data_IF_843820528509
#
_entry.id   IF_843820528509
#
_cell.length_a   1.000
_cell.length_b   1.000
_cell.length_c   1.000
_cell.angle_alpha   90.00
_cell.angle_beta   90.00
_cell.angle_gamma   90.00
#
_symmetry.space_group_name_H-M   'P 1'
#
loop_
_entity.id
_entity.type
_entity.pdbx_description
1 polymer ?
#
# COMPACT_ATOMS: atom_id res chain seq x y z
N UNK A 1 16.59 -1.90 -9.24
CA UNK A 1 14.85 -1.84 -9.59
C UNK A 1 14.16 -1.18 -10.98
N UNK A 2 14.97 0.79 -10.54
CA UNK A 2 14.61 1.56 -12.09
C UNK A 2 15.16 0.94 -13.48
N UNK A 3 16.43 0.44 -13.23
CA UNK A 3 16.79 0.11 -14.84
C UNK A 3 16.08 -0.89 -15.30
N UNK A 4 15.13 -1.57 -15.42
CA UNK A 4 14.51 -2.31 -15.86
C UNK A 4 13.03 -2.27 -16.38
N UNK A 5 12.60 -0.69 -15.67
CA UNK A 5 11.44 0.16 -16.48
C UNK A 5 11.67 0.97 -16.60
N UNK A 6 10.71 1.39 -17.77
CA UNK A 6 10.24 3.06 -18.61
C UNK A 6 10.02 4.09 -17.73
N UNK A 7 9.48 3.67 -16.58
CA UNK A 7 8.62 4.68 -15.82
C UNK A 7 9.33 5.11 -13.92
N UNK A 8 9.52 5.70 -13.64
CA UNK A 8 9.68 6.08 -12.22
C UNK A 8 8.88 5.10 -11.17
N UNK A 9 10.01 4.40 -10.55
CA UNK A 9 9.86 3.28 -9.62
C UNK A 9 9.64 4.10 -8.42
N UNK A 10 8.53 4.44 -7.78
CA UNK A 10 8.70 5.73 -6.57
C UNK A 10 9.13 4.89 -5.19
N UNK A 11 9.08 5.15 -4.62
CA UNK A 11 9.99 4.78 -3.11
C UNK A 11 9.57 5.96 -1.76
N UNK A 12 8.86 5.32 -0.74
CA UNK A 12 8.60 6.17 0.04
C UNK A 12 10.09 6.89 0.83
N UNK A 13 10.59 7.76 1.40
CA UNK A 13 11.68 8.06 1.95
C UNK A 13 11.96 8.36 3.18
N UNK A 14 10.50 7.57 3.66
CA UNK A 14 9.95 7.53 5.18
C UNK A 14 9.43 6.09 5.12
N UNK A 15 9.59 5.60 6.26
CA UNK A 15 8.28 4.67 6.62
C UNK A 15 7.86 4.67 7.99
N UNK A 16 6.27 4.14 8.65
CA UNK A 16 6.98 3.60 9.66
C UNK A 16 7.38 2.69 10.09
N UNK A 17 7.67 3.14 11.62
CA UNK A 17 8.55 1.68 12.36
C UNK A 17 7.58 0.57 13.04
N UNK A 18 7.39 -0.73 12.52
CA UNK A 18 7.08 -1.59 14.27
C UNK A 18 8.00 -1.21 15.64
N UNK A 19 6.62 -0.64 16.35
CA UNK A 19 7.63 -0.60 17.91
C UNK A 19 7.01 -2.30 18.52
N UNK A 20 6.20 -2.82 17.99
CA UNK A 20 5.79 -3.70 18.70
C UNK A 20 5.61 -5.37 18.05
N UNK A 21 5.94 -6.87 18.62
CA UNK A 21 5.81 -7.77 17.91
C UNK A 21 3.95 -7.96 18.23
N UNK A 22 4.30 -9.39 18.22
CA UNK A 22 2.40 -9.84 18.26
C UNK A 22 2.00 -10.32 19.68
N UNK A 23 2.89 -10.71 20.63
CA UNK A 23 2.40 -10.91 21.99
C UNK A 23 3.03 -10.04 22.90
N UNK A 24 3.06 -9.81 24.61
CA UNK A 24 3.47 -8.68 25.00
C UNK A 24 5.14 -9.42 25.28
N UNK A 25 6.60 -9.00 25.35
CA UNK A 25 7.64 -9.35 25.16
C UNK A 25 8.65 -9.59 24.13
N UNK A 26 7.21 -9.81 22.56
CA UNK A 26 8.00 -10.06 21.41
C UNK A 26 8.36 -9.28 20.56
N UNK A 27 9.83 -9.36 19.72
CA UNK A 27 10.38 -8.17 19.60
C UNK A 27 9.26 -8.09 18.45
N UNK A 28 9.61 -6.40 17.67
CA UNK A 28 9.50 -5.64 17.09
C UNK A 28 9.12 -6.90 15.52
N UNK A 29 7.98 -6.42 14.71
CA UNK A 29 7.94 -7.40 13.91
C UNK A 29 9.30 -7.19 12.39
N UNK A 30 9.71 -7.78 11.71
CA UNK A 30 11.03 -6.84 10.63
C UNK A 30 10.26 -6.38 9.84
N UNK A 31 10.60 -5.40 9.01
CA UNK A 31 10.43 -4.81 7.81
C UNK A 31 10.77 -5.57 6.71
N UNK A 32 9.97 -5.84 5.95
CA UNK A 32 10.35 -6.08 4.65
C UNK A 32 9.81 -5.19 3.34
N UNK A 33 10.40 -5.20 2.01
CA UNK A 33 9.96 -4.68 0.70
C UNK A 33 10.18 -5.97 -0.66
N UNK A 34 9.43 -6.09 -0.75
CA UNK A 34 9.16 -6.59 -2.14
C UNK A 34 8.23 -6.00 -3.60
N UNK A 35 8.82 -6.60 -4.52
CA UNK A 35 8.37 -6.04 -5.76
C UNK A 35 7.14 -6.92 -6.24
N UNK A 36 6.06 -6.39 -6.28
CA UNK A 36 5.11 -6.51 -7.12
C UNK A 36 5.54 -6.44 -8.33
N UNK A 37 4.61 -7.94 -8.83
CA UNK A 37 5.11 -8.00 -10.57
C UNK A 37 6.33 -9.01 -11.04
N UNK A 38 6.60 -9.18 -12.15
CA UNK A 38 7.52 -9.42 -12.65
C UNK A 38 8.38 -8.86 -13.65
N UNK A 39 9.02 -8.28 -13.13
CA UNK A 39 10.33 -7.14 -13.69
C UNK A 39 11.05 -7.75 -14.53
N UNK A 40 11.69 -9.04 -14.97
CA UNK A 40 11.72 -9.49 -15.97
C UNK A 40 11.24 -10.05 -16.98
N UNK A 41 9.81 -9.72 -16.96
CA UNK A 41 8.88 -10.32 -17.86
C UNK A 41 7.89 -9.25 -18.46
N UNK A 42 8.25 -7.97 -18.69
CA UNK A 42 7.39 -6.92 -19.37
C UNK A 42 6.58 -6.77 -20.19
N UNK A 43 6.23 -7.84 -21.02
CA UNK A 43 5.32 -8.41 -22.15
C UNK A 43 4.08 -8.52 -21.24
N UNK A 44 4.14 -9.14 -19.83
CA UNK A 44 2.98 -9.92 -19.06
C UNK A 44 2.22 -8.33 -18.53
N UNK A 45 1.27 -8.40 -18.97
CA UNK A 45 0.24 -7.04 -18.10
C UNK A 45 0.20 -7.07 -16.64
N UNK A 46 0.88 -7.68 -16.14
CA UNK A 46 0.69 -7.30 -14.42
C UNK A 46 1.11 -6.06 -13.89
N UNK A 47 0.72 -5.92 -12.77
CA UNK A 47 0.97 -4.70 -12.38
C UNK A 47 2.35 -4.92 -11.22
N UNK A 48 3.21 -3.61 -11.62
CA UNK A 48 4.80 -3.66 -11.05
C UNK A 48 4.69 -2.21 -10.18
N UNK A 49 4.86 -2.75 -9.18
CA UNK A 49 5.61 -1.71 -8.33
C UNK A 49 6.25 -2.55 -6.90
N UNK A 50 6.16 -1.34 -6.05
CA UNK A 50 6.58 -2.26 -4.69
C UNK A 50 5.28 -2.47 -3.24
N UNK A 51 5.63 -3.06 -2.69
CA UNK A 51 5.19 -3.43 -1.85
C UNK A 51 5.99 -3.33 -0.21
N UNK A 52 5.71 -2.54 0.70
CA UNK A 52 6.31 -2.55 2.09
C UNK A 52 5.09 -3.05 3.00
N UNK A 53 6.51 -3.83 4.05
CA UNK A 53 5.42 -4.47 5.40
C UNK A 53 6.03 -4.46 6.22
N UNK A 54 5.58 -5.06 7.57
CA UNK A 54 5.29 -6.10 8.53
C UNK A 54 4.46 -6.73 9.38
N UNK A 55 4.59 -7.63 10.02
CA UNK A 55 3.51 -8.39 10.35
C UNK A 55 2.69 -8.98 9.08
N UNK A 56 1.14 -9.30 9.78
CA UNK A 56 0.08 -9.74 9.16
C UNK A 56 -1.28 -9.22 9.64
N UNK A 57 -2.26 -8.35 8.73
CA UNK A 57 -3.23 -7.97 9.24
C UNK A 57 -4.34 -9.31 10.33
N UNK A 58 -5.09 -8.32 11.33
CA UNK A 58 -6.04 -9.17 11.87
C UNK A 58 -7.69 -8.63 11.16
N UNK A 59 -7.69 -10.16 10.54
CA UNK A 59 -8.99 -10.06 9.47
C UNK A 59 -10.47 -10.79 9.81
N UNK A 60 -11.61 -10.70 9.47
CA UNK A 60 -12.42 -11.83 9.69
C UNK A 60 -11.98 -13.33 9.29
N UNK A 61 -11.23 -13.42 8.73
CA UNK A 61 -10.43 -14.80 8.17
C UNK A 61 -9.59 -15.15 9.62
N UNK A 62 -8.97 -14.17 10.12
CA UNK A 62 -8.26 -14.92 11.29
C UNK A 62 -8.90 -15.39 12.67
N UNK A 63 -10.20 -15.72 12.14
CA UNK A 63 -10.70 -16.57 12.99
C UNK A 63 -11.91 -15.98 14.15
N UNK A 64 -12.57 -16.72 14.43
CA UNK A 64 -13.86 -16.18 15.43
C UNK A 64 -13.47 -15.33 16.48
N UNK A 65 -12.44 -15.11 17.07
CA UNK A 65 -12.02 -14.39 18.01
C UNK A 65 -11.43 -12.94 17.19
N UNK A 66 -11.44 -12.58 16.10
CA UNK A 66 -10.56 -11.68 15.20
C UNK A 66 -10.89 -10.53 15.77
N UNK A 67 -12.12 -9.85 16.21
CA UNK A 67 -12.63 -8.48 16.65
C UNK A 67 -11.54 -8.22 17.65
N UNK A 68 -11.52 -9.20 18.48
CA UNK A 68 -10.97 -8.77 20.02
C UNK A 68 -9.40 -9.02 19.99
N UNK A 69 -9.05 -8.71 18.61
CA UNK A 69 -7.01 -8.77 17.91
C UNK A 69 -7.17 -7.41 17.09
N UNK A 70 -8.28 -6.71 16.77
CA UNK A 70 -8.02 -5.38 15.75
C UNK A 70 -7.30 -4.42 16.05
N UNK A 71 -7.02 -4.05 17.59
CA UNK A 71 -5.95 -3.36 17.89
C UNK A 71 -4.54 -3.94 17.39
N UNK A 72 -4.38 -4.98 16.54
CA UNK A 72 -2.80 -4.63 15.59
C UNK A 72 -3.04 -4.32 14.42
N UNK A 73 -4.49 -4.19 14.07
CA UNK A 73 -4.12 -3.10 12.82
C UNK A 73 -4.03 -1.72 12.98
N UNK A 74 -3.17 -1.83 13.38
CA UNK A 74 -2.61 -0.21 13.72
C UNK A 74 -0.64 -0.18 13.21
N UNK A 75 -0.66 1.03 12.97
CA UNK A 75 0.94 1.48 12.10
C UNK A 75 1.69 0.90 12.93
N UNK A 76 1.42 0.76 14.69
CA UNK A 76 2.80 -0.09 15.75
C UNK A 76 3.14 -0.68 15.30
N UNK A 77 2.67 -1.90 14.70
CA UNK A 77 1.86 -3.06 15.09
C UNK A 77 2.42 -4.33 13.46
N UNK A 78 1.39 -3.29 12.61
CA UNK A 78 1.28 -4.38 11.15
C UNK A 78 1.18 -3.17 9.90
N UNK A 79 1.62 -2.87 8.93
CA UNK A 79 1.37 -2.36 8.15
C UNK A 79 1.73 -2.78 6.77
N UNK A 80 0.66 -2.66 5.64
CA UNK A 80 0.80 -3.20 4.31
C UNK A 80 0.76 -2.22 3.33
N UNK A 81 1.25 -1.67 2.98
CA UNK A 81 1.64 -0.53 1.64
C UNK A 81 1.77 -0.72 0.86
N UNK A 82 1.19 -0.41 -0.68
CA UNK A 82 1.36 -1.03 -2.13
C UNK A 82 1.56 0.64 -2.94
N UNK A 83 2.59 0.37 -3.56
CA UNK A 83 2.85 1.55 -4.77
C UNK A 83 2.98 0.54 -6.15
N UNK A 84 2.36 0.97 -7.21
CA UNK A 84 2.27 0.18 -8.33
C UNK A 84 2.27 1.09 -9.50
N UNK A 85 2.40 0.58 -10.59
CA UNK A 85 1.79 0.88 -11.83
C UNK A 85 0.75 0.17 -11.91
N UNK A 86 -0.44 0.27 -12.46
CA UNK A 86 -1.09 -0.61 -12.72
C UNK A 86 -1.65 -0.91 -13.85
N UNK A 87 -1.92 -2.20 -14.41
CA UNK A 87 -2.28 -2.94 -15.53
C UNK A 87 -3.04 -3.68 -15.78
N UNK A 88 -3.65 -4.31 -16.97
CA UNK A 88 -4.35 -5.18 -17.11
C UNK A 88 -5.90 -5.42 -16.10
N UNK A 89 -6.33 -4.66 -15.43
CA UNK A 89 -7.21 -4.08 -14.55
C UNK A 89 -8.22 -3.22 -14.79
N UNK A 90 -9.49 -2.81 -15.19
CA UNK A 90 -10.07 -1.16 -15.15
C UNK A 90 -9.78 -1.04 -13.80
N UNK A 91 -10.24 0.29 -13.57
CA UNK A 91 -10.13 1.36 -12.41
C UNK A 91 -11.13 0.72 -11.37
N UNK A 92 -11.70 0.34 -10.16
CA UNK A 92 -12.53 0.17 -9.39
C UNK A 92 -13.52 1.55 -9.51
N UNK A 93 -14.94 0.93 -9.64
CA UNK A 93 -16.27 1.58 -9.31
C UNK A 93 -16.17 2.70 -7.48
N UNK A 94 -17.03 4.08 -8.14
CA UNK A 94 -16.34 4.40 -6.50
C UNK A 94 -15.60 5.04 -5.90
N UNK A 95 -14.76 5.48 -7.17
CA UNK A 95 -13.96 6.35 -7.08
C UNK A 95 -14.09 8.01 -7.21
N UNK A 96 -13.52 8.99 -5.98
CA UNK A 96 -14.18 10.28 -6.00
C UNK A 96 -12.64 10.84 -5.82
N UNK A 97 -12.63 12.52 -6.40
CA UNK A 97 -11.99 13.41 -6.08
C UNK A 97 -11.31 13.54 -5.05
N UNK A 98 -9.94 13.67 -4.82
CA UNK A 98 -9.61 13.78 -3.76
C UNK A 98 -7.56 14.02 -4.15
N UNK A 99 -7.05 14.99 -2.88
CA UNK A 99 -5.79 15.63 -2.53
C UNK A 99 -4.84 14.65 -1.68
N UNK A 100 -4.26 14.20 -1.90
CA UNK A 100 -3.22 13.44 -0.87
C UNK A 100 -1.67 13.51 -1.59
N UNK A 101 -0.87 14.00 0.03
CA UNK A 101 0.55 13.87 -0.23
C UNK A 101 0.95 14.74 -1.52
N UNK A 102 0.18 16.17 -1.32
CA UNK A 102 0.57 17.33 -2.70
C UNK A 102 -0.01 16.66 -3.63
N UNK A 103 -0.67 15.35 -4.23
CA UNK A 103 -0.80 15.40 -5.68
C UNK A 103 -2.75 15.18 -5.56
N UNK A 104 -2.70 15.22 -6.95
CA UNK A 104 -4.36 15.45 -7.60
C UNK A 104 -4.59 14.02 -8.01
N UNK A 105 -6.29 13.55 -7.49
CA UNK A 105 -6.40 12.06 -7.96
C UNK A 105 -7.59 11.29 -7.86
N UNK A 106 -7.77 10.41 -7.70
CA UNK A 106 -8.66 9.94 -7.20
C UNK A 106 -8.68 8.61 -6.55
N UNK A 107 -9.50 8.84 -5.20
CA UNK A 107 -9.53 8.01 -3.50
C UNK A 107 -10.93 7.07 -3.70
N UNK A 108 -10.53 6.00 -3.49
CA UNK A 108 -11.44 4.13 -3.18
C UNK A 108 -11.06 4.33 -1.56
N UNK A 109 -12.57 4.81 -0.86
CA UNK A 109 -11.60 4.24 0.42
C UNK A 109 -11.86 2.55 0.59
N UNK A 110 -11.36 1.98 1.72
CA UNK A 110 -11.34 1.11 1.80
C UNK A 110 -13.01 0.60 2.49
N UNK A 111 -13.64 -0.57 2.37
CA UNK A 111 -15.21 -0.60 2.57
C UNK A 111 -14.97 -1.62 4.17
N UNK A 112 -13.85 -1.97 4.96
CA UNK A 112 -14.06 -1.92 6.44
C UNK A 112 -12.68 -2.82 6.41
N UNK A 113 -13.28 -4.20 7.26
CA UNK A 113 -12.26 -5.23 7.27
C UNK A 113 -12.98 -6.31 6.49
N UNK A 114 -12.05 -7.46 6.04
CA UNK A 114 -12.03 -8.54 5.16
C UNK A 114 -12.22 -8.17 3.77
N UNK A 115 -12.57 -9.45 3.10
CA UNK A 115 -12.39 -9.07 1.54
C UNK A 115 -13.44 -8.66 0.59
N UNK A 116 -14.62 -9.12 1.79
CA UNK A 116 -16.27 -8.71 0.73
C UNK A 116 -15.75 -7.95 -0.37
N UNK A 117 -16.68 -8.10 -1.70
CA UNK A 117 -16.57 -6.60 -2.65
C UNK A 117 -15.30 -6.60 -3.14
N UNK A 118 -13.85 -6.95 -3.07
CA UNK A 118 -12.59 -6.88 -4.00
C UNK A 118 -13.06 -7.54 -5.28
N UNK A 119 -12.38 -6.75 -6.11
CA UNK A 119 -12.44 -6.64 -7.62
C UNK A 119 -11.21 -6.76 -8.16
N UNK A 120 -11.13 -8.06 -9.20
CA UNK A 120 -8.92 -8.27 -9.24
C UNK A 120 -8.10 -8.08 -8.08
N UNK A 121 -7.47 -7.39 -8.14
CA UNK A 121 -6.09 -7.07 -7.59
C UNK A 121 -6.72 -5.38 -6.65
N UNK A 122 -8.24 -5.16 -6.79
CA UNK A 122 -8.14 -3.76 -5.90
C UNK A 122 -9.13 -4.49 -3.98
N UNK A 123 -8.28 -4.66 -3.63
CA UNK A 123 -8.64 -5.11 -2.39
C UNK A 123 -9.81 -4.62 -1.85
N UNK A 124 -10.84 -5.24 -0.87
CA UNK A 124 -12.09 -3.61 -0.25
C UNK A 124 -11.52 -3.33 0.99
N UNK A 125 -10.42 -4.15 1.83
CA UNK A 125 -10.07 -4.12 3.22
C UNK A 125 -8.58 -2.76 3.00
N UNK A 126 -8.19 -2.29 1.90
CA UNK A 126 -7.71 -0.93 1.50
C UNK A 126 -8.07 0.26 0.74
N UNK A 127 -7.36 0.92 1.41
CA UNK A 127 -7.72 2.18 1.31
C UNK A 127 -6.73 3.04 -0.32
N UNK A 128 -7.52 2.98 -1.37
CA UNK A 128 -6.37 3.06 -2.86
C UNK A 128 -6.46 4.68 -3.11
N UNK A 129 -5.52 4.72 -3.85
CA UNK A 129 -5.16 6.15 -3.84
C UNK A 129 -4.21 6.52 -5.91
N UNK A 130 -5.36 7.06 -6.60
CA UNK A 130 -4.38 7.23 -7.78
C UNK A 130 -4.53 8.18 -8.65
N UNK A 131 -3.43 8.39 -8.62
CA UNK A 131 -2.41 9.54 -9.55
C UNK A 131 -2.26 9.73 -11.08
N UNK A 132 -1.62 10.85 -11.95
CA UNK A 132 -0.84 11.04 -12.89
C UNK A 132 0.32 11.64 -12.04
N UNK A 133 1.36 11.24 -12.65
CA UNK A 133 2.12 11.99 -12.81
C UNK A 133 3.45 11.17 -13.62
N UNK A 134 4.30 12.41 -14.68
CA UNK A 134 5.04 12.64 -15.68
C UNK A 134 4.30 10.97 -16.76
N UNK A 135 3.29 11.37 -17.28
CA UNK A 135 2.50 10.43 -18.14
C UNK A 135 2.31 9.16 -17.57
N UNK A 136 2.74 8.81 -15.93
CA UNK A 136 2.43 7.53 -15.92
C UNK A 136 0.96 7.25 -14.67
N UNK A 137 0.12 6.70 -14.66
CA UNK A 137 -0.88 6.47 -13.78
C UNK A 137 0.08 5.20 -12.52
N UNK A 138 -0.22 6.13 -11.37
CA UNK A 138 0.43 5.11 -9.79
C UNK A 138 -1.13 4.94 -9.61
N UNK A 139 -1.23 3.97 -8.39
CA UNK A 139 -2.15 3.07 -7.47
C UNK A 139 -0.95 2.92 -6.52
N UNK A 140 -1.37 3.89 -5.23
CA UNK A 140 -1.09 3.44 -3.66
C UNK A 140 -2.12 2.69 -2.85
N UNK A 141 -1.22 2.06 -2.26
CA UNK A 141 -3.04 1.35 -1.15
C UNK A 141 -2.37 1.29 0.13
N UNK A 142 -3.08 1.44 1.18
CA UNK A 142 -2.65 1.04 2.44
C UNK A 142 -3.79 0.29 3.41
N UNK A 143 -3.73 -0.69 3.81
CA UNK A 143 -4.77 -1.55 4.71
C UNK A 143 -5.21 -0.74 5.54
N UNK A 144 -6.72 -1.16 5.75
CA UNK A 144 -7.66 -0.52 6.42
C UNK A 144 -7.13 -0.44 8.53
N UNK A 145 -7.05 1.01 8.78
CA UNK A 145 -6.87 0.94 9.98
C UNK A 145 -7.70 1.90 10.74
N UNK A 146 -9.11 2.37 10.37
CA UNK A 146 -9.76 3.21 10.82
C UNK A 146 -9.96 4.83 10.07
N UNK A 147 -10.21 5.56 10.70
CA UNK A 147 -10.55 7.07 10.43
C UNK A 147 -8.73 7.04 10.23
N UNK A 148 -7.81 6.57 10.95
CA UNK A 148 -6.33 7.17 10.51
C UNK A 148 -5.77 6.76 9.06
N UNK A 149 -6.32 5.81 8.34
CA UNK A 149 -5.84 5.37 7.03
C UNK A 149 -5.50 6.31 6.41
N UNK A 150 -6.46 7.60 5.87
CA UNK A 150 -6.16 8.24 4.97
C UNK A 150 -5.05 9.04 5.02
N UNK A 151 -5.33 10.13 5.98
CA UNK A 151 -4.65 10.80 6.80
C UNK A 151 -2.85 9.83 6.46
N UNK A 152 -2.61 8.80 7.17
CA UNK A 152 -1.26 8.27 7.09
C UNK A 152 -0.78 8.28 5.62
N UNK A 153 -2.05 7.34 4.67
CA UNK A 153 -1.84 7.10 3.19
C UNK A 153 -1.35 8.39 2.42
N UNK A 154 -1.84 9.68 2.64
CA UNK A 154 -1.38 11.00 2.49
C UNK A 154 0.17 11.37 2.63
N UNK A 155 0.61 11.07 4.56
CA UNK A 155 1.66 11.09 4.71
C UNK A 155 2.39 9.98 3.94
N UNK A 156 2.40 8.80 3.53
CA UNK A 156 2.96 7.99 2.89
C UNK A 156 3.37 8.87 1.33
N UNK A 157 2.35 8.66 0.78
CA UNK A 157 2.50 9.42 -0.27
C UNK A 157 3.44 10.72 -0.78
N UNK A 158 2.93 11.50 0.27
CA UNK A 158 4.08 12.38 0.59
C UNK A 158 5.74 12.52 0.24
N UNK A 159 6.11 11.22 0.89
CA UNK A 159 7.15 10.60 1.14
C UNK A 159 7.98 10.31 0.09
N UNK A 160 7.24 9.90 -0.89
CA UNK A 160 7.32 9.34 -2.18
C UNK A 160 8.24 9.93 -3.41
N UNK A 161 9.33 9.25 -3.72
CA UNK A 161 10.65 10.12 -4.57
C UNK A 161 10.89 8.47 -5.90
N UNK A 162 11.07 9.17 -6.79
CA UNK A 162 11.93 8.13 -7.64
C UNK A 162 13.06 7.56 -6.72
N UNK A 163 12.96 6.02 -6.83
CA UNK A 163 14.29 4.91 -6.40
C UNK A 163 15.67 5.55 -6.62
N UNK A 164 15.82 6.23 -7.62
CA UNK A 164 17.21 6.51 -8.02
C UNK A 164 17.60 7.49 -7.24
N UNK A 165 16.97 8.18 -6.77
CA UNK A 165 17.22 9.70 -6.09
C UNK A 165 17.54 9.13 -4.17
N UNK A 166 17.24 8.25 -3.75
CA UNK A 166 17.10 7.58 -2.74
C UNK A 166 18.53 6.68 -2.61
N UNK A 167 19.21 6.25 -3.50
CA UNK A 167 20.41 5.40 -3.50
C UNK A 167 22.17 6.66 -3.54
N UNK A 168 21.79 8.08 -3.49
CA UNK A 168 22.58 8.83 -3.35
C UNK A 168 22.96 9.17 -1.88
N UNK A 169 22.60 8.39 -0.39
CA UNK A 169 22.93 8.76 0.72
C UNK A 169 23.41 8.22 1.97
#
# INVERSE_FOLDING_TARGET
>A
MQVRVRFAVLCPARMPRAVRGWRAGDPAAPFHSDVLGAPGRPGLGTPYGLEFGYSAPVEPESGPNWRRLVWHNRPCCFLHFTIFRPTGAALPRGLRPARLGGKQGLLLPARGYGLRGTVAYWWSNHTWFFWHQGGTLYAASLHYFGRGTTPLLARLIRQLRPARQLRRR
#
